data_IF_877790851710
#
_entry.id   IF_877790851710
#
_cell.length_a   1.000
_cell.length_b   1.000
_cell.length_c   1.000
_cell.angle_alpha   90.00
_cell.angle_beta   90.00
_cell.angle_gamma   90.00
#
_symmetry.space_group_name_H-M   'P 1'
#
loop_
_entity.id
_entity.type
_entity.pdbx_description
1 polymer ?
#
# COMPACT_ATOMS: atom_id res chain seq x y z
N UNK A 1 -3.90 2.24 10.82
CA UNK A 1 -4.66 0.88 11.03
C UNK A 1 -6.37 0.54 10.99
N UNK A 2 -6.40 -0.33 10.54
CA UNK A 2 -7.65 -0.57 10.23
C UNK A 2 -8.67 -1.86 11.19
N UNK A 3 -9.58 -1.81 11.73
CA UNK A 3 -9.87 -2.33 13.05
C UNK A 3 -11.13 -3.59 12.36
N UNK A 4 -11.58 -4.63 13.13
CA UNK A 4 -12.34 -5.26 12.54
C UNK A 4 -13.68 -4.86 11.65
N UNK A 5 -14.39 -3.71 12.68
CA UNK A 5 -15.36 -3.17 11.95
C UNK A 5 -15.20 -2.43 11.19
N UNK A 6 -14.08 -1.75 10.65
CA UNK A 6 -13.75 -0.79 9.75
C UNK A 6 -13.21 0.45 9.95
N UNK A 7 -13.02 0.76 11.57
CA UNK A 7 -12.39 1.78 12.27
C UNK A 7 -11.57 2.32 11.66
N UNK A 8 -10.91 3.35 11.54
CA UNK A 8 -9.87 3.46 10.36
C UNK A 8 -8.74 4.99 11.45
N UNK A 9 -7.62 4.51 11.78
CA UNK A 9 -6.63 5.48 12.62
C UNK A 9 -5.44 5.53 12.56
N UNK A 10 -4.34 6.52 12.68
CA UNK A 10 -2.90 6.04 11.99
C UNK A 10 -2.24 6.03 13.30
N UNK A 11 -1.17 5.16 13.19
CA UNK A 11 -0.63 4.34 15.04
C UNK A 11 0.64 4.69 14.60
N UNK A 12 1.66 5.32 14.84
CA UNK A 12 3.05 5.37 14.56
C UNK A 12 3.74 5.10 15.66
N UNK A 13 3.29 4.90 17.00
CA UNK A 13 3.63 4.26 18.51
C UNK A 13 4.88 2.98 18.19
N UNK A 14 6.35 3.26 18.87
CA UNK A 14 7.41 1.94 18.61
C UNK A 14 7.56 1.32 19.83
N UNK A 15 6.75 0.30 19.33
CA UNK A 15 7.16 -0.97 20.55
C UNK A 15 5.91 -2.32 20.27
N UNK A 16 6.00 -3.05 21.65
CA UNK A 16 5.01 -4.17 21.31
C UNK A 16 3.88 -3.56 21.78
N UNK A 17 3.05 -4.42 20.92
CA UNK A 17 1.36 -4.10 21.52
C UNK A 17 0.77 -5.17 21.23
N UNK A 18 -0.26 -5.23 21.92
CA UNK A 18 -1.22 -6.36 21.69
C UNK A 18 -2.49 -5.97 20.66
N UNK A 19 -1.92 -6.46 19.27
CA UNK A 19 -3.11 -6.25 18.72
C UNK A 19 -4.47 -6.17 18.72
N UNK A 20 -4.92 -8.07 18.60
CA UNK A 20 -5.88 -8.56 18.90
C UNK A 20 -6.14 -9.90 20.08
N UNK A 21 -6.68 -10.00 20.63
CA UNK A 21 -7.27 -11.25 21.19
C UNK A 21 -8.50 -11.47 21.23
N UNK A 22 -8.55 -12.93 21.74
CA UNK A 22 -9.80 -13.43 22.05
C UNK A 22 -9.59 -14.82 22.53
N UNK A 23 -10.78 -15.29 23.83
CA UNK A 23 -10.33 -16.64 24.64
C UNK A 23 -8.51 -16.78 24.43
N UNK A 24 -8.38 -18.19 23.51
CA UNK A 24 -7.16 -18.64 23.74
C UNK A 24 -5.89 -18.02 22.33
N UNK A 25 -6.79 -17.34 21.94
CA UNK A 25 -5.73 -16.81 20.90
C UNK A 25 -5.40 -14.85 21.27
N UNK A 26 -4.19 -14.78 21.09
CA UNK A 26 -3.34 -13.04 21.05
C UNK A 26 -2.41 -13.16 20.04
N UNK A 27 -2.64 -12.32 19.70
CA UNK A 27 -1.36 -11.57 18.63
C UNK A 27 -1.36 -10.32 19.12
N UNK A 28 0.45 -10.34 19.17
CA UNK A 28 1.08 -9.10 19.37
C UNK A 28 2.20 -8.87 18.35
N UNK A 29 2.16 -7.27 18.23
CA UNK A 29 3.06 -7.10 17.12
C UNK A 29 4.29 -6.08 17.86
N UNK A 30 5.44 -6.21 17.28
CA UNK A 30 6.05 -5.61 17.37
C UNK A 30 6.55 -4.81 16.33
N UNK A 31 6.34 -3.36 16.35
CA UNK A 31 6.91 -1.62 15.54
C UNK A 31 8.23 -1.20 15.85
N UNK A 32 8.56 -0.75 14.71
CA UNK A 32 9.81 0.09 14.48
C UNK A 32 9.99 0.77 14.03
N UNK A 33 10.76 2.06 14.02
CA UNK A 33 10.75 3.01 13.71
C UNK A 33 11.15 3.52 12.00
N UNK A 34 10.00 3.70 11.01
CA UNK A 34 10.90 3.80 10.30
C UNK A 34 10.89 5.85 9.79
N UNK A 35 12.27 5.68 10.08
CA UNK A 35 12.51 7.61 10.19
C UNK A 35 11.92 8.30 11.29
N UNK A 36 11.72 9.80 11.50
CA UNK A 36 10.99 10.41 12.08
C UNK A 36 9.29 10.25 12.29
N UNK A 37 8.74 9.98 11.70
CA UNK A 37 6.93 10.06 11.04
C UNK A 37 6.62 8.82 11.19
N UNK A 38 6.98 7.37 10.34
CA UNK A 38 6.21 6.28 10.79
C UNK A 38 7.08 5.42 11.51
N UNK A 39 6.42 4.33 11.64
CA UNK A 39 6.60 2.97 11.96
C UNK A 39 5.96 1.74 11.44
N UNK A 40 6.64 0.45 11.09
CA UNK A 40 6.61 -1.13 10.29
C UNK A 40 6.36 -1.93 11.47
N UNK A 41 5.68 -2.51 11.17
CA UNK A 41 5.77 -4.52 12.22
C UNK A 41 6.80 -4.80 11.77
N UNK A 42 7.90 -4.96 12.86
CA UNK A 42 9.31 -6.11 12.33
C UNK A 42 8.87 -7.12 12.96
N UNK A 43 8.40 -8.00 13.85
CA UNK A 43 7.97 -8.86 13.98
C UNK A 43 6.36 -9.41 14.48
N UNK A 44 6.03 -10.10 14.75
CA UNK A 44 4.36 -11.22 15.19
C UNK A 44 4.82 -11.95 16.05
N UNK A 45 4.10 -12.04 17.24
CA UNK A 45 3.97 -13.28 18.36
C UNK A 45 2.43 -13.20 18.04
N UNK A 46 2.16 -14.75 18.08
CA UNK A 46 0.70 -15.26 18.39
C UNK A 46 0.99 -16.63 19.05
N UNK A 47 0.04 -16.48 20.43
CA UNK A 47 -0.21 -17.61 21.34
C UNK A 47 -1.68 -18.04 20.15
N UNK A 48 -1.62 -19.95 20.82
CA UNK A 48 -2.53 -20.58 20.59
C UNK A 48 -2.68 -21.55 21.78
N UNK A 49 -3.62 -21.21 21.95
CA UNK A 49 -3.80 -21.94 23.73
C UNK A 49 -2.48 -21.98 24.41
N UNK A 50 -1.76 -22.93 24.86
CA UNK A 50 -0.74 -23.20 25.44
C UNK A 50 1.07 -22.82 24.70
N UNK A 51 0.37 -22.52 23.48
CA UNK A 51 1.14 -22.95 22.26
C UNK A 51 1.84 -21.22 21.93
N UNK A 52 3.38 -20.92 21.50
CA UNK A 52 3.68 -19.82 20.68
C UNK A 52 4.19 -20.09 19.58
N UNK A 53 3.72 -19.32 18.47
CA UNK A 53 4.22 -18.64 16.87
C UNK A 53 5.47 -17.28 17.27
N UNK A 54 6.53 -17.88 17.07
CA UNK A 54 6.95 -16.20 16.58
C UNK A 54 7.30 -16.56 14.86
N UNK A 55 7.18 -15.11 14.35
CA UNK A 55 7.43 -14.75 13.04
C UNK A 55 8.22 -13.20 13.10
N UNK A 56 9.39 -13.31 12.97
CA UNK A 56 10.44 -12.44 12.87
C UNK A 56 11.71 -12.84 12.00
N UNK A 57 12.44 -11.94 11.36
CA UNK A 57 13.37 -11.61 10.13
C UNK A 57 14.17 -12.79 10.69
N UNK A 58 14.40 -13.77 9.93
CA UNK A 58 15.69 -14.48 10.22
C UNK A 58 17.10 -14.05 11.24
N UNK A 59 16.93 -14.24 12.11
CA UNK A 59 18.28 -13.63 13.44
C UNK A 59 19.34 -14.94 13.22
N UNK A 60 19.15 -16.06 13.13
CA UNK A 60 20.02 -17.41 13.22
C UNK A 60 20.59 -17.78 12.52
N UNK A 61 21.79 -18.68 12.80
CA UNK A 61 22.38 -19.37 11.49
C UNK A 61 21.91 -20.90 10.81
N UNK A 62 19.68 -20.95 11.25
CA UNK A 62 18.89 -21.89 10.67
C UNK A 62 18.06 -21.10 9.26
N UNK A 63 18.63 -19.67 9.52
CA UNK A 63 17.30 -19.22 8.02
C UNK A 63 16.33 -19.23 8.33
N UNK A 64 15.28 -19.38 9.87
CA UNK A 64 14.20 -19.93 9.80
C UNK A 64 13.12 -18.44 10.46
N UNK A 65 12.02 -17.98 9.70
CA UNK A 65 11.51 -16.50 10.14
C UNK A 65 10.42 -16.86 10.60
N UNK A 66 10.06 -18.51 11.39
CA UNK A 66 9.14 -18.74 12.00
C UNK A 66 9.48 -19.85 13.24
N UNK A 67 9.23 -19.57 14.56
CA UNK A 67 9.06 -20.31 15.61
C UNK A 67 8.10 -20.87 16.05
N UNK A 68 8.11 -22.40 16.64
CA UNK A 68 6.83 -22.62 17.47
C UNK A 68 7.49 -23.75 18.70
N UNK A 69 6.76 -22.53 19.73
CA UNK A 69 7.53 -22.75 21.01
C UNK A 69 8.99 -22.62 21.14
N UNK A 70 9.58 -21.76 20.53
CA UNK A 70 11.20 -20.91 20.35
C UNK A 70 11.91 -22.80 19.42
N UNK A 71 11.66 -23.60 19.30
CA UNK A 71 11.78 -24.16 17.94
C UNK A 71 11.60 -24.21 16.58
N UNK A 72 12.71 -24.23 15.47
CA UNK A 72 12.31 -23.62 14.30
C UNK A 72 11.56 -24.57 13.72
N UNK A 73 10.44 -23.96 12.79
CA UNK A 73 9.34 -24.63 11.75
C UNK A 73 10.03 -24.45 10.38
N UNK A 74 10.18 -24.87 9.77
CA UNK A 74 10.63 -25.51 8.61
C UNK A 74 9.29 -26.50 7.62
N UNK A 75 8.95 -27.10 7.75
CA UNK A 75 7.65 -27.59 6.89
C UNK A 75 6.51 -26.38 6.96
N UNK A 76 6.13 -26.86 5.25
CA UNK A 76 5.03 -25.83 5.43
C UNK A 76 3.49 -25.97 5.51
N UNK A 77 3.09 -27.04 6.71
CA UNK A 77 2.26 -27.83 7.20
C UNK A 77 2.68 -27.72 8.83
N UNK A 78 2.46 -27.04 9.36
CA UNK A 78 2.72 -27.42 11.15
C UNK A 78 1.17 -27.60 11.87
N UNK A 79 1.15 -28.55 12.86
CA UNK A 79 0.19 -28.23 13.94
C UNK A 79 0.51 -27.86 14.77
N UNK A 80 -0.06 -26.85 15.42
CA UNK A 80 0.28 -26.31 16.90
C UNK A 80 -0.82 -26.13 17.80
N UNK A 81 -0.62 -26.78 18.39
CA UNK A 81 -2.22 -27.10 19.48
C UNK A 81 -3.08 -27.79 18.65
N UNK A 82 -4.62 -27.05 18.25
CA UNK A 82 -5.67 -26.91 17.59
C UNK A 82 -5.15 -26.46 16.08
N UNK A 83 -4.81 -25.61 15.76
CA UNK A 83 -4.57 -24.56 14.88
C UNK A 83 -3.24 -25.32 13.76
N UNK A 84 -3.98 -25.11 12.72
CA UNK A 84 -2.75 -25.23 11.58
C UNK A 84 -2.02 -23.67 11.33
N UNK A 85 -0.44 -23.78 11.37
CA UNK A 85 0.30 -23.44 10.70
C UNK A 85 0.94 -23.41 9.62
N UNK A 86 0.47 -22.69 8.34
CA UNK A 86 1.09 -22.85 7.09
C UNK A 86 1.78 -21.84 6.57
N UNK A 87 3.21 -22.14 5.87
CA UNK A 87 4.27 -21.32 5.77
C UNK A 87 4.49 -21.14 4.03
N UNK A 88 4.44 -20.13 3.31
CA UNK A 88 4.85 -20.11 2.07
C UNK A 88 5.99 -19.03 2.09
N UNK A 89 6.03 -18.93 0.75
CA UNK A 89 7.38 -18.20 0.45
C UNK A 89 7.69 -16.84 0.91
N UNK A 90 6.69 -16.31 1.12
CA UNK A 90 6.35 -14.78 1.68
C UNK A 90 5.49 -14.31 2.51
N UNK A 91 4.42 -15.08 3.00
CA UNK A 91 4.01 -15.56 4.18
C UNK A 91 3.32 -16.62 4.89
N UNK A 92 2.79 -16.57 6.11
CA UNK A 92 2.59 -17.27 6.91
C UNK A 92 1.11 -16.94 7.42
N UNK A 93 0.29 -18.31 7.41
CA UNK A 93 -1.01 -18.05 8.07
C UNK A 93 -1.25 -18.84 9.43
N UNK A 94 -2.24 -19.01 10.17
CA UNK A 94 -2.59 -19.73 11.13
C UNK A 94 -3.98 -19.72 11.43
N UNK A 95 -4.27 -20.96 11.44
CA UNK A 95 -6.17 -21.33 11.59
C UNK A 95 -6.22 -21.86 12.32
N UNK A 96 -7.60 -21.33 13.35
CA UNK A 96 -8.02 -22.10 14.62
C UNK A 96 -9.18 -23.13 14.21
N UNK A 97 -9.79 -24.19 14.68
CA UNK A 97 -11.09 -24.47 14.48
C UNK A 97 -12.27 -23.46 14.35
N UNK A 98 -12.34 -22.74 14.92
CA UNK A 98 -13.28 -21.56 15.08
C UNK A 98 -13.38 -20.59 13.77
N UNK A 99 -12.45 -21.25 12.98
CA UNK A 99 -12.40 -20.27 11.74
C UNK A 99 -11.24 -18.83 11.29
N UNK A 100 -11.21 -18.36 12.90
CA UNK A 100 -10.21 -17.16 13.19
C UNK A 100 -8.93 -17.75 12.14
N UNK A 101 -8.85 -16.93 11.61
CA UNK A 101 -7.45 -16.33 10.20
C UNK A 101 -6.84 -15.49 10.67
N UNK A 102 -5.46 -15.41 11.03
CA UNK A 102 -4.12 -14.82 11.38
C UNK A 102 -3.19 -14.81 9.73
N UNK A 103 -3.02 -13.58 9.09
CA UNK A 103 -2.17 -13.72 8.25
C UNK A 103 -1.16 -12.68 8.43
N UNK A 104 0.50 -13.24 8.35
CA UNK A 104 1.20 -12.66 8.44
C UNK A 104 2.32 -12.66 6.98
N UNK A 105 2.34 -11.45 6.21
CA UNK A 105 3.12 -11.42 4.94
C UNK A 105 4.47 -10.16 4.81
N UNK A 106 5.27 -10.78 4.53
CA UNK A 106 6.49 -9.81 4.40
C UNK A 106 6.42 -8.95 3.37
N UNK A 107 6.00 -7.34 3.28
CA UNK A 107 6.11 -6.11 2.53
C UNK A 107 7.23 -5.65 1.82
N UNK A 108 7.50 -5.52 2.92
CA UNK A 108 9.15 -4.67 2.17
C UNK A 108 10.37 -5.93 3.12
N UNK A 109 11.41 -5.75 3.11
CA UNK A 109 12.65 -6.31 3.63
C UNK A 109 12.29 -5.59 5.60
N UNK A 110 12.46 -6.83 6.29
CA UNK A 110 12.11 -6.27 7.61
C UNK A 110 10.67 -5.71 8.08
N UNK A 111 9.56 -5.65 7.22
CA UNK A 111 8.69 -5.21 7.89
C UNK A 111 7.45 -5.97 7.11
N UNK A 112 6.42 -6.60 8.26
CA UNK A 112 4.86 -7.06 7.88
C UNK A 112 3.90 -6.62 7.48
N UNK A 113 3.40 -7.16 7.04
CA UNK A 113 1.82 -6.73 6.90
C UNK A 113 0.85 -8.05 7.63
N UNK A 114 -0.10 -7.52 9.04
CA UNK A 114 -0.88 -8.56 9.83
C UNK A 114 -2.40 -8.01 9.49
N UNK A 115 -2.83 -9.39 8.81
CA UNK A 115 -4.38 -9.87 8.86
C UNK A 115 -4.75 -10.55 9.50
N UNK A 116 -6.00 -10.32 10.18
CA UNK A 116 -6.69 -10.99 11.31
C UNK A 116 -8.06 -10.94 10.66
N UNK A 117 -8.79 -12.37 10.35
CA UNK A 117 -10.02 -12.47 9.92
C UNK A 117 -10.94 -13.22 11.31
N UNK A 118 -11.21 -12.64 11.95
CA UNK A 118 -11.75 -12.72 13.60
C UNK A 118 -13.05 -13.75 13.69
N UNK A 119 -13.02 -14.64 14.07
CA UNK A 119 -14.60 -15.42 14.43
C UNK A 119 -14.86 -15.06 15.35
N UNK A 120 -16.65 -14.78 15.13
CA UNK A 120 -17.01 -14.12 16.47
C UNK A 120 -16.91 -12.63 16.74
N UNK A 121 -17.91 -12.30 17.28
CA UNK A 121 -17.72 -10.62 18.53
C UNK A 121 -16.65 -10.92 19.55
N UNK A 122 -16.39 -9.71 20.75
CA UNK A 122 -15.97 -9.81 21.36
C UNK A 122 -14.15 -9.80 22.05
N UNK A 123 -13.47 -9.51 20.86
CA UNK A 123 -12.35 -9.47 20.65
C UNK A 123 -12.05 -8.23 21.28
N UNK A 124 -9.93 -8.24 21.70
CA UNK A 124 -9.96 -6.78 22.42
C UNK A 124 -8.65 -6.51 21.88
N UNK A 125 -8.21 -5.45 21.86
CA UNK A 125 -6.77 -5.02 20.95
C UNK A 125 -7.03 -3.84 20.17
N UNK A 126 -5.93 -3.28 19.51
CA UNK A 126 -6.26 -2.44 18.65
C UNK A 126 -6.83 -2.37 17.47
N UNK A 127 -7.53 -3.74 16.97
CA UNK A 127 -8.41 -4.08 16.27
C UNK A 127 -9.54 -3.66 16.38
N UNK A 128 -10.19 -3.38 17.67
CA UNK A 128 -11.54 -3.38 18.44
C UNK A 128 -11.95 -4.85 18.98
N UNK A 129 -13.11 -4.86 18.50
CA UNK A 129 -13.72 -6.05 19.35
C UNK A 129 -14.79 -6.54 18.55
N UNK A 130 -14.95 -6.30 16.79
CA UNK A 130 -16.03 -7.02 15.62
C UNK A 130 -17.05 -7.88 16.03
N UNK A 131 -17.83 -6.84 17.11
CA UNK A 131 -19.56 -6.61 16.91
C UNK A 131 -20.07 -6.16 15.83
N UNK A 132 -19.31 -5.62 15.42
CA UNK A 132 -20.47 -4.56 13.79
C UNK A 132 -20.10 -3.19 14.24
N UNK A 133 -19.85 -2.44 14.88
CA UNK A 133 -19.78 -1.00 15.44
C UNK A 133 -18.56 -0.77 15.42
N UNK A 134 -17.87 0.09 14.11
CA UNK A 134 -16.65 0.57 14.27
C UNK A 134 -16.82 1.94 15.42
N UNK A 135 -17.72 2.67 15.62
CA UNK A 135 -18.07 3.55 16.81
C UNK A 135 -17.25 3.36 18.08
N UNK A 136 -17.16 2.30 18.26
CA UNK A 136 -16.98 1.36 19.64
C UNK A 136 -15.07 0.74 19.39
N UNK A 137 -14.77 0.61 18.12
CA UNK A 137 -13.28 -0.16 18.23
C UNK A 137 -11.98 0.19 19.06
N UNK A 138 -12.02 1.82 18.92
CA UNK A 138 -11.06 2.49 19.61
C UNK A 138 -11.32 2.56 21.27
N UNK A 139 -11.46 1.42 21.93
CA UNK A 139 -11.38 0.83 23.24
C UNK A 139 -10.25 1.03 24.01
N UNK A 140 -9.94 1.54 25.08
CA UNK A 140 -8.76 1.52 25.86
C UNK A 140 -8.83 -0.12 26.74
N UNK A 141 -7.76 -0.36 27.17
CA UNK A 141 -8.09 -1.57 28.07
C UNK A 141 -9.09 -1.39 29.42
N UNK A 142 -8.93 -0.24 29.49
CA UNK A 142 -9.58 0.16 30.89
C UNK A 142 -11.24 0.58 30.61
N UNK A 143 -11.78 0.52 28.90
CA UNK A 143 -12.85 0.93 28.54
C UNK A 143 -13.32 1.96 28.13
N UNK A 144 -12.49 3.17 28.14
CA UNK A 144 -12.72 4.19 27.46
C UNK A 144 -12.44 4.20 26.23
N UNK A 145 -13.51 4.74 25.29
CA UNK A 145 -13.96 4.67 23.81
C UNK A 145 -13.49 6.38 23.40
N UNK A 146 -13.03 5.90 21.97
CA UNK A 146 -11.99 7.06 21.24
C UNK A 146 -13.19 6.82 19.97
N UNK A 147 -14.14 7.84 19.67
CA UNK A 147 -14.16 7.92 18.14
C UNK A 147 -13.07 8.05 16.93
N UNK A 148 -12.96 7.27 16.01
CA UNK A 148 -11.62 7.28 15.06
C UNK A 148 -11.62 8.61 14.10
N UNK A 149 -12.76 9.11 14.04
CA UNK A 149 -12.98 10.18 13.35
C UNK A 149 -12.15 11.75 14.01
N UNK A 150 -13.13 11.44 15.10
CA UNK A 150 -13.02 12.64 16.20
C UNK A 150 -11.34 12.67 16.80
N UNK A 151 -10.82 11.61 17.18
CA UNK A 151 -9.45 11.15 18.10
C UNK A 151 -8.40 11.94 17.40
N UNK A 152 -7.77 12.63 18.09
CA UNK A 152 -6.78 13.35 18.44
C UNK A 152 -5.40 12.60 18.11
N UNK A 153 -4.29 13.08 17.30
CA UNK A 153 -2.78 11.73 17.16
C UNK A 153 -2.59 12.07 19.03
N UNK A 154 -2.81 12.61 19.63
CA UNK A 154 -2.20 12.52 21.01
C UNK A 154 -3.53 11.22 21.97
N UNK A 155 -4.48 11.57 21.47
CA UNK A 155 -5.38 10.23 21.96
C UNK A 155 -5.11 9.53 21.64
N UNK A 156 -4.85 9.07 20.31
CA UNK A 156 -4.73 7.92 19.93
C UNK A 156 -3.05 7.37 19.94
N UNK A 157 -1.80 7.91 20.54
CA UNK A 157 -0.69 7.61 19.93
C UNK A 157 -0.51 7.29 22.09
N UNK A 158 -0.96 8.64 22.73
CA UNK A 158 -0.30 8.34 24.28
C UNK A 158 -1.48 7.69 25.09
N UNK A 159 -2.65 7.78 24.79
CA UNK A 159 -3.63 7.39 25.47
C UNK A 159 -4.65 6.01 24.94
N UNK A 160 -4.59 5.53 23.66
CA UNK A 160 -5.50 4.43 23.12
C UNK A 160 -4.10 3.55 23.29
N UNK A 161 -3.31 3.66 21.87
CA UNK A 161 -2.63 2.71 21.71
C UNK A 161 -1.47 2.43 23.14
N UNK A 162 -1.08 3.04 24.07
CA UNK A 162 -0.43 3.21 25.47
C UNK A 162 -1.10 2.08 26.09
N UNK A 163 -2.30 2.03 26.21
CA UNK A 163 -3.34 0.97 27.04
C UNK A 163 -2.98 -0.12 26.45
N UNK A 164 -3.02 -0.78 25.07
CA UNK A 164 -2.64 -1.74 24.85
C UNK A 164 -1.11 -2.00 24.12
N UNK A 165 -0.03 -1.38 24.93
CA UNK A 165 1.23 -1.73 25.11
C UNK A 165 1.64 -2.62 25.69
N UNK A 166 2.49 -4.05 25.18
CA UNK A 166 2.86 -5.09 26.41
C UNK A 166 3.95 -5.01 27.09
N UNK A 167 3.60 -5.28 28.07
CA UNK A 167 4.22 -5.45 29.26
C UNK A 167 5.47 -6.64 29.27
N UNK A 168 6.18 -7.04 30.19
CA UNK A 168 7.46 -7.91 30.16
C UNK A 168 6.70 -9.36 30.56
N UNK A 169 5.83 -9.03 31.50
CA UNK A 169 4.51 -9.81 32.01
C UNK A 169 3.92 -10.75 31.09
N UNK A 170 3.31 -9.81 30.20
CA UNK A 170 2.53 -10.35 28.90
C UNK A 170 3.12 -10.57 27.74
N UNK A 171 4.38 -10.67 27.50
CA UNK A 171 5.11 -10.40 26.28
C UNK A 171 4.93 -11.59 25.42
N UNK A 172 4.51 -12.25 24.39
CA UNK A 172 4.74 -13.50 23.22
C UNK A 172 6.26 -13.07 22.74
N UNK A 173 7.05 -12.36 23.07
CA UNK A 173 8.06 -11.83 22.51
C UNK A 173 9.32 -12.79 23.10
N UNK A 174 10.02 -13.44 22.23
CA UNK A 174 11.31 -13.87 22.78
C UNK A 174 12.40 -12.54 22.48
N UNK A 175 13.29 -12.05 23.96
CA UNK A 175 14.31 -11.50 23.90
C UNK A 175 15.85 -12.14 24.17
N UNK A 176 16.78 -11.49 23.74
CA UNK A 176 18.30 -11.81 23.85
C UNK A 176 18.41 -11.50 25.03
N UNK A 177 19.85 -11.82 26.03
CA UNK A 177 20.40 -11.75 26.95
C UNK A 177 20.05 -10.14 27.29
N UNK A 178 19.63 -9.44 28.29
CA UNK A 178 19.38 -7.95 28.76
C UNK A 178 18.61 -7.43 28.20
N UNK A 179 17.67 -8.31 27.24
CA UNK A 179 16.59 -7.60 26.30
C UNK A 179 15.17 -7.71 26.88
N UNK A 180 14.29 -6.83 26.82
CA UNK A 180 12.92 -6.73 27.05
C UNK A 180 11.94 -5.74 26.10
N UNK A 181 10.51 -5.67 26.51
CA UNK A 181 9.93 -4.75 26.18
C UNK A 181 10.31 -3.22 25.70
N UNK A 182 11.39 -3.13 27.27
CA UNK A 182 11.73 -1.38 27.32
C UNK A 182 13.01 -1.45 25.68
N UNK A 183 13.47 -2.37 25.48
CA UNK A 183 14.58 -2.48 24.62
C UNK A 183 13.90 -1.71 23.49
N UNK A 184 12.89 -2.07 22.85
CA UNK A 184 11.74 -2.02 22.05
C UNK A 184 11.27 -0.96 21.51
N UNK A 185 10.76 0.14 23.17
CA UNK A 185 10.37 0.79 22.94
C UNK A 185 10.67 1.68 22.93
N UNK A 186 10.44 3.32 22.31
CA UNK A 186 10.48 4.62 22.03
C UNK A 186 8.93 5.36 22.12
N UNK A 187 8.60 5.71 23.26
CA UNK A 187 7.52 6.57 23.66
C UNK A 187 7.59 7.95 23.24
N UNK A 188 9.05 8.26 22.90
CA UNK A 188 9.02 9.68 21.95
C UNK A 188 8.64 9.86 20.55
N UNK A 189 8.65 8.34 19.88
CA UNK A 189 8.18 8.53 18.43
C UNK A 189 6.67 8.17 18.23
N UNK A 190 6.22 9.03 17.29
CA UNK A 190 6.62 9.99 15.97
C UNK A 190 7.03 10.96 16.40
N UNK A 191 8.29 11.15 15.89
CA UNK A 191 8.99 12.36 16.21
C UNK A 191 9.01 13.80 15.75
N UNK A 192 8.34 13.48 14.42
CA UNK A 192 7.61 14.33 13.40
C UNK A 192 6.54 14.02 12.81
N UNK A 193 5.32 15.06 12.52
CA UNK A 193 4.33 14.90 11.75
C UNK A 193 4.52 15.36 10.28
N UNK A 194 4.39 14.49 8.95
CA UNK A 194 3.95 14.58 7.74
C UNK A 194 3.03 15.34 7.55
N UNK A 195 3.12 16.71 7.42
CA UNK A 195 1.91 17.67 6.66
C UNK A 195 2.01 17.55 5.32
N UNK A 196 1.28 17.07 4.57
CA UNK A 196 1.08 16.70 3.04
C UNK A 196 0.83 18.56 2.53
N UNK A 197 0.44 19.32 2.80
CA UNK A 197 0.87 20.76 2.57
C UNK A 197 1.88 21.17 2.60
N UNK A 198 2.69 20.75 2.72
CA UNK A 198 4.37 21.24 3.30
C UNK A 198 5.02 20.32 2.42
N UNK A 199 4.94 19.11 1.44
CA UNK A 199 5.68 18.16 0.62
C UNK A 199 5.84 19.00 -0.90
N UNK A 200 6.94 19.75 -1.34
CA UNK A 200 7.13 19.79 -2.59
C UNK A 200 5.72 19.26 -3.22
N UNK A 201 5.63 19.78 -4.43
CA UNK A 201 3.93 19.65 -5.44
C UNK A 201 4.72 18.45 -6.20
N UNK A 202 6.33 18.36 -6.68
CA UNK A 202 6.56 17.03 -7.73
C UNK A 202 6.55 16.22 -6.70
N UNK A 203 6.54 16.36 -5.64
CA UNK A 203 6.79 14.88 -5.04
C UNK A 203 5.08 14.17 -4.38
N UNK A 204 4.55 15.49 -4.26
CA UNK A 204 2.98 14.74 -4.26
C UNK A 204 2.39 14.00 -5.32
N UNK A 205 2.52 14.77 -6.28
CA UNK A 205 2.19 14.36 -7.34
C UNK A 205 2.87 12.83 -8.06
N UNK A 206 4.04 12.76 -7.70
CA UNK A 206 4.50 11.38 -7.57
C UNK A 206 3.95 10.30 -6.94
N UNK A 207 3.87 10.50 -5.96
CA UNK A 207 3.17 9.64 -4.83
C UNK A 207 1.62 9.42 -5.38
N UNK A 208 0.84 9.93 -5.46
CA UNK A 208 -0.35 10.44 -6.03
C UNK A 208 -0.37 9.50 -7.08
N UNK A 209 0.48 9.59 -8.16
CA UNK A 209 0.26 8.81 -9.44
C UNK A 209 0.73 7.32 -9.42
N UNK A 210 1.75 6.79 -8.45
CA UNK A 210 1.81 5.60 -7.66
C UNK A 210 1.11 4.93 -7.17
N UNK A 211 0.35 5.47 -6.65
CA UNK A 211 -1.69 5.33 -5.78
C UNK A 211 -2.51 5.10 -6.46
N UNK A 212 -2.70 6.05 -8.43
CA UNK A 212 -3.32 5.56 -9.09
C UNK A 212 -2.83 4.03 -9.77
N UNK A 213 -1.57 4.34 -9.83
CA UNK A 213 -0.97 2.91 -11.29
C UNK A 213 -1.07 1.60 -9.96
N UNK A 214 -1.09 1.88 -8.61
CA UNK A 214 -1.19 0.73 -8.22
C UNK A 214 -2.84 0.07 -8.15
N UNK A 215 -3.83 0.79 -8.63
CA UNK A 215 -5.55 0.87 -8.65
C UNK A 215 -6.07 1.19 -7.53
N UNK A 216 -5.09 1.90 -6.51
CA UNK A 216 -5.36 2.58 -5.18
C UNK A 216 -6.30 4.28 -6.15
N UNK A 217 -7.83 4.53 -5.99
CA UNK A 217 -8.41 5.37 -6.59
C UNK A 217 -9.81 5.81 -5.51
N UNK A 218 -9.85 4.98 -4.91
CA UNK A 218 -11.05 5.47 -3.98
C UNK A 218 -10.24 6.47 -2.72
N UNK A 219 -10.98 7.48 -2.96
CA UNK A 219 -10.66 8.89 -2.00
C UNK A 219 -10.18 7.86 -0.40
N UNK A 220 -11.15 6.82 0.03
CA UNK A 220 -11.13 6.79 0.99
C UNK A 220 -9.32 5.84 1.50
N UNK A 221 -8.91 5.81 0.28
CA UNK A 221 -7.06 4.64 0.89
C UNK A 221 -6.51 5.55 0.16
N UNK A 222 -6.65 6.56 -0.82
CA UNK A 222 -6.07 6.77 -1.90
C UNK A 222 -4.60 8.08 -0.88
N UNK A 223 -5.58 9.04 -0.01
CA UNK A 223 -4.67 9.25 0.79
C UNK A 223 -3.24 8.85 1.88
N UNK A 224 -3.64 7.97 2.39
CA UNK A 224 -2.88 6.30 2.96
C UNK A 224 -1.96 6.16 1.82
N UNK A 225 -2.30 6.03 1.01
CA UNK A 225 -1.17 5.59 -0.23
C UNK A 225 -0.18 6.22 -0.20
N UNK A 226 -0.58 8.04 -0.56
CA UNK A 226 0.15 8.92 -0.69
C UNK A 226 1.23 9.15 0.08
N UNK A 227 1.04 8.76 1.78
CA UNK A 227 1.20 9.33 3.16
C UNK A 227 2.34 7.94 3.07
N UNK A 228 2.22 6.64 2.23
CA UNK A 228 2.70 5.58 2.53
C UNK A 228 4.25 5.70 2.14
N UNK A 229 3.96 5.80 0.46
CA UNK A 229 4.53 6.47 -0.45
C UNK A 229 5.59 7.49 -0.67
N UNK A 230 4.98 8.20 0.43
CA UNK A 230 5.98 9.69 0.77
C UNK A 230 6.78 9.69 2.24
N UNK A 231 6.58 8.65 2.71
CA UNK A 231 7.13 7.68 4.07
C UNK A 231 8.41 7.01 3.75
N UNK A 232 7.89 5.98 3.27
CA UNK A 232 8.55 5.00 2.73
C UNK A 232 9.60 5.18 1.54
N UNK A 233 8.89 5.82 0.99
CA UNK A 233 9.84 6.80 -0.54
C UNK A 233 10.78 8.27 -0.14
N UNK A 234 11.65 7.57 1.03
CA UNK A 234 12.78 8.90 1.15
C UNK A 234 12.93 9.60 -0.55
N UNK A 235 12.45 10.32 -1.27
CA UNK A 235 12.68 11.00 -1.98
C UNK A 235 13.92 10.77 -2.59
N UNK A 236 14.83 11.39 -1.98
CA UNK A 236 16.31 11.52 -2.34
C UNK A 236 17.33 10.28 -2.56
N UNK A 237 16.38 8.42 -2.33
CA UNK A 237 17.12 7.47 -2.47
C UNK A 237 15.97 6.72 -3.54
N UNK A 238 15.12 7.12 -4.04
CA UNK A 238 14.34 6.69 -5.29
C UNK A 238 15.33 6.17 -6.07
N UNK A 239 16.46 6.76 -6.19
CA UNK A 239 17.44 6.09 -7.03
C UNK A 239 18.33 4.77 -6.77
N UNK A 240 17.72 4.14 -6.01
CA UNK A 240 18.26 2.53 -5.42
C UNK A 240 17.05 1.49 -5.41
N UNK A 241 17.89 0.31 -5.70
CA UNK A 241 16.74 -0.63 -6.25
C UNK A 241 15.98 -1.30 -4.98
N UNK A 242 16.22 -0.82 -3.51
CA UNK A 242 15.25 -1.24 -2.53
C UNK A 242 13.93 -0.74 -2.44
N UNK A 243 13.91 0.33 -2.60
CA UNK A 243 12.68 0.85 -2.73
C UNK A 243 11.45 0.40 -3.72
N UNK A 244 12.44 -0.47 -5.05
CA UNK A 244 11.39 -1.09 -5.43
C UNK A 244 10.71 -2.58 -4.78
N UNK A 245 10.78 -2.87 -3.55
CA UNK A 245 10.29 -4.00 -3.06
C UNK A 245 8.74 -3.88 -2.72
N UNK A 246 8.93 -2.60 -1.96
CA UNK A 246 7.46 -2.05 -1.51
C UNK A 246 6.44 -2.24 -2.59
N UNK A 247 6.66 -2.09 -4.40
CA UNK A 247 5.21 -1.92 -5.04
C UNK A 247 5.21 -3.53 -5.26
N UNK A 248 5.87 -4.34 -5.04
CA UNK A 248 5.12 -5.70 -5.20
C UNK A 248 4.43 -6.33 -4.41
N UNK A 249 4.42 -5.75 -3.19
CA UNK A 249 3.36 -6.57 -2.12
C UNK A 249 1.89 -5.66 -2.21
N UNK A 250 1.67 -4.42 -2.78
CA UNK A 250 0.40 -3.95 -3.01
C UNK A 250 -0.15 -4.69 -3.45
N UNK A 251 -0.26 -5.46 -4.70
CA UNK A 251 -1.05 -6.08 -5.96
C UNK A 251 -1.68 -7.07 -5.24
N UNK A 252 -1.08 -7.73 -4.05
CA UNK A 252 -1.31 -9.37 -3.42
C UNK A 252 -2.38 -8.69 -1.94
N UNK A 253 -2.52 -7.32 -1.52
CA UNK A 253 -3.27 -6.72 -0.54
C UNK A 253 -4.61 -6.76 -1.09
N UNK A 254 -5.26 -7.97 -1.24
CA UNK A 254 -6.66 -8.36 -1.51
C UNK A 254 -7.11 -7.74 0.12
N UNK A 255 -7.32 -6.51 0.23
CA UNK A 255 -8.13 -6.15 1.20
C UNK A 255 -7.35 -5.88 2.75
N UNK A 256 -6.39 -5.52 3.44
CA UNK A 256 -6.37 -5.07 4.90
C UNK A 256 -5.68 -4.04 4.98
N UNK A 257 -5.72 -3.03 6.09
CA UNK A 257 -5.10 -1.69 6.24
C UNK A 257 -5.34 -0.86 4.52
N UNK A 258 -6.80 -0.73 4.34
CA UNK A 258 -7.26 0.76 3.57
C UNK A 258 -7.30 1.88 4.33
N UNK A 259 -6.66 2.28 4.23
CA UNK A 259 -7.10 3.63 5.22
C UNK A 259 -8.10 4.57 4.69
N UNK A 260 -8.77 5.24 5.04
CA UNK A 260 -9.78 6.01 5.11
C UNK A 260 -11.19 6.27 5.95
N UNK A 261 -10.72 7.36 6.41
CA UNK A 261 -12.17 8.79 6.68
C UNK A 261 -11.41 9.73 7.26
N UNK A 262 -11.15 11.31 6.45
CA UNK A 262 -11.10 12.07 6.84
C UNK A 262 -11.31 13.37 5.47
N UNK A 263 -12.69 13.39 5.12
CA UNK A 263 -12.92 14.11 3.79
C UNK A 263 -12.24 15.55 4.21
N UNK A 264 -11.30 16.19 2.91
CA UNK A 264 -10.98 17.41 3.05
C UNK A 264 -11.37 17.52 1.27
N UNK A 265 -12.58 18.02 0.61
CA UNK A 265 -13.20 18.06 -0.59
C UNK A 265 -12.33 19.58 -0.92
N UNK A 266 -11.44 19.28 -1.74
CA UNK A 266 -11.13 20.30 -2.31
C UNK A 266 -11.88 21.21 -3.46
N UNK A 267 -12.39 22.53 -3.12
CA UNK A 267 -13.25 22.85 -4.11
C UNK A 267 -11.98 23.34 -5.23
N UNK A 268 -12.54 23.95 -6.30
CA UNK A 268 -11.92 23.75 -7.95
C UNK A 268 -10.89 25.14 -7.80
N UNK A 269 -11.07 25.93 -6.60
CA UNK A 269 -10.64 27.15 -6.19
C UNK A 269 -9.48 27.04 -5.61
N UNK A 270 -9.03 25.59 -4.63
CA UNK A 270 -8.22 25.58 -3.65
C UNK A 270 -8.71 25.86 -2.26
N UNK A 271 -9.51 26.35 -1.75
CA UNK A 271 -9.90 26.72 -0.63
C UNK A 271 -10.91 25.26 0.32
N UNK A 272 -10.83 24.92 1.67
CA UNK A 272 -11.60 24.33 2.67
C UNK A 272 -12.62 25.26 3.56
N UNK A 273 -13.71 24.07 3.54
CA UNK A 273 -14.91 24.80 3.96
C UNK A 273 -15.95 23.44 5.00
N UNK A 274 -15.57 23.61 6.34
CA UNK A 274 -16.55 22.54 7.11
C UNK A 274 -18.20 23.31 6.65
N UNK A 275 -18.85 22.10 6.67
CA UNK A 275 -20.25 21.78 6.22
C UNK A 275 -21.03 20.80 6.92
N UNK A 276 -21.31 20.74 8.37
CA UNK A 276 -21.88 19.76 9.01
C UNK A 276 -23.42 19.88 8.49
N UNK A 277 -24.06 18.86 8.47
CA UNK A 277 -25.87 18.08 8.17
C UNK A 277 -26.47 19.21 6.87
N UNK A 278 -27.15 17.82 5.85
CA UNK A 278 -28.39 17.82 5.97
C UNK A 278 -28.78 17.01 4.55
N UNK A 279 -29.77 16.65 4.24
CA UNK A 279 -29.87 15.04 3.38
C UNK A 279 -30.18 15.57 2.10
N UNK A 280 -29.85 14.11 1.52
CA UNK A 280 -29.63 13.79 0.04
C UNK A 280 -30.93 13.92 -0.61
N UNK A 281 -32.04 15.14 -1.38
CA UNK A 281 -32.87 15.01 -2.25
C UNK A 281 -32.58 13.94 -3.64
N UNK A 282 -33.48 13.03 -3.70
CA UNK A 282 -33.66 12.49 -4.83
C UNK A 282 -34.28 13.40 -5.78
N UNK A 283 -33.56 13.22 -7.13
CA UNK A 283 -33.65 13.46 -8.44
C UNK A 283 -33.57 12.95 -9.19
N UNK A 284 -34.80 11.87 -9.71
CA UNK A 284 -35.02 11.31 -11.17
C UNK A 284 -34.64 11.96 -12.52
N UNK A 285 -33.76 11.76 -13.24
CA UNK A 285 -33.70 12.64 -15.00
C UNK A 285 -32.90 12.15 -15.84
N UNK A 286 -33.79 11.15 -16.34
CA UNK A 286 -33.86 10.89 -17.80
C UNK A 286 -32.77 11.16 -18.63
N UNK A 287 -32.54 10.09 -19.30
CA UNK A 287 -32.02 9.80 -20.51
C UNK A 287 -32.15 10.77 -21.54
N UNK A 288 -30.94 11.05 -22.38
CA UNK A 288 -31.25 11.76 -23.94
C UNK A 288 -30.14 11.14 -24.30
N UNK A 289 -30.97 10.55 -25.76
CA UNK A 289 -30.09 9.44 -26.43
C UNK A 289 -29.47 10.53 -27.79
N UNK A 290 -28.87 10.93 -28.10
CA UNK A 290 -27.87 11.09 -29.05
C UNK A 290 -26.53 10.70 -29.47
N UNK A 291 -26.52 9.47 -30.46
CA UNK A 291 -25.30 9.13 -31.08
C UNK A 291 -24.52 10.00 -32.15
N UNK A 292 -23.87 10.39 -31.81
CA UNK A 292 -22.47 11.34 -32.61
C UNK A 292 -21.72 9.99 -33.11
N UNK A 293 -21.41 9.70 -34.67
CA UNK A 293 -20.44 9.33 -35.17
C UNK A 293 -19.07 9.37 -35.16
N UNK A 294 -18.20 8.55 -35.20
CA UNK A 294 -16.51 8.67 -34.65
C UNK A 294 -16.07 9.73 -35.52
N UNK A 295 -15.57 10.75 -35.05
CA UNK A 295 -14.92 11.83 -35.27
C UNK A 295 -13.61 11.23 -35.60
N UNK A 296 -12.72 12.17 -37.00
CA UNK A 296 -11.06 12.27 -37.22
C UNK A 296 -10.32 12.32 -36.10
N UNK A 297 -9.35 11.39 -35.68
CA UNK A 297 -8.67 12.08 -34.56
C UNK A 297 -7.55 13.85 -34.49
N UNK A 298 -8.37 14.68 -34.12
CA UNK A 298 -7.49 15.81 -34.19
C UNK A 298 -6.17 16.14 -33.41
N UNK A 299 -5.24 16.35 -33.50
CA UNK A 299 -4.18 16.62 -32.62
C UNK A 299 -4.40 17.75 -32.28
N UNK A 300 -4.20 17.09 -30.69
CA UNK A 300 -4.57 17.86 -29.27
C UNK A 300 -2.96 18.28 -28.65
N UNK A 301 -2.73 19.53 -28.14
CA UNK A 301 -1.88 19.74 -27.54
C UNK A 301 -1.49 18.90 -26.22
N UNK A 302 -2.87 18.46 -25.63
CA UNK A 302 -2.97 17.71 -24.53
C UNK A 302 -2.53 15.92 -24.97
N UNK A 303 -2.53 15.85 -26.36
CA UNK A 303 -1.98 14.41 -26.71
C UNK A 303 -0.92 13.72 -26.13
N UNK A 304 0.15 14.85 -25.70
CA UNK A 304 1.45 14.60 -25.09
C UNK A 304 1.66 14.05 -23.71
N UNK A 305 0.39 13.92 -23.09
CA UNK A 305 -0.05 13.55 -21.46
C UNK A 305 -0.73 12.40 -21.69
N UNK A 306 -1.47 11.86 -22.69
CA UNK A 306 -2.12 10.78 -23.09
C UNK A 306 -0.62 9.74 -22.43
N UNK A 307 -1.16 8.91 -21.45
CA UNK A 307 -0.23 7.10 -21.59
C UNK A 307 -1.15 6.42 -22.10
N UNK A 308 -0.54 5.27 -22.22
CA UNK A 308 -0.93 4.18 -23.49
C UNK A 308 -1.80 3.33 -22.28
N UNK A 309 -1.82 3.56 -20.97
CA UNK A 309 -3.15 3.36 -20.21
C UNK A 309 -3.76 3.57 -20.44
N UNK A 310 -4.23 5.37 -20.35
CA UNK A 310 -5.42 5.95 -20.40
C UNK A 310 -5.99 5.64 -22.07
N UNK A 311 -5.31 5.82 -23.08
CA UNK A 311 -5.61 4.95 -25.02
C UNK A 311 -6.28 3.37 -24.47
N UNK A 312 -5.80 2.79 -23.97
CA UNK A 312 -5.96 1.06 -24.17
C UNK A 312 -7.38 1.28 -23.49
N UNK A 313 -7.82 1.47 -22.16
CA UNK A 313 -8.49 1.64 -20.96
C UNK A 313 -10.39 2.28 -21.68
N UNK A 314 -9.67 3.32 -23.12
CA UNK A 314 -10.91 4.32 -23.61
C UNK A 314 -11.43 3.09 -24.94
N UNK A 315 -10.36 1.63 -25.08
CA UNK A 315 -10.69 1.30 -26.41
C UNK A 315 -10.10 1.69 -27.21
N UNK A 316 -9.28 2.78 -27.44
CA UNK A 316 -8.45 2.93 -28.39
C UNK A 316 -6.88 2.52 -28.40
N UNK A 317 -6.21 2.28 -29.61
CA UNK A 317 -5.32 1.69 -29.57
C UNK A 317 -4.05 2.95 -30.65
N UNK A 318 -4.68 3.74 -30.86
CA UNK A 318 -3.81 5.24 -31.54
C UNK A 318 -4.21 6.56 -31.14
N UNK A 319 -3.49 6.85 -31.18
CA UNK A 319 -3.33 8.74 -30.95
C UNK A 319 -2.88 9.36 -31.98
N UNK A 320 -2.71 10.82 -32.40
CA UNK A 320 -2.20 11.64 -33.15
C UNK A 320 -1.54 12.60 -32.16
N UNK A 321 -0.26 12.87 -32.30
CA UNK A 321 0.82 13.23 -31.46
C UNK A 321 0.44 15.05 -32.00
N UNK A 322 0.54 15.54 -31.38
CA UNK A 322 0.64 17.39 -31.81
C UNK A 322 1.66 18.14 -32.32
N UNK A 323 2.03 18.78 -33.50
CA UNK A 323 3.70 19.50 -33.46
C UNK A 323 3.87 20.28 -32.51
N UNK A 324 5.55 20.20 -32.01
CA UNK A 324 5.84 21.15 -31.24
C UNK A 324 5.22 20.90 -29.82
N UNK A 325 5.01 19.96 -29.36
CA UNK A 325 5.45 18.70 -27.92
C UNK A 325 6.42 19.22 -27.51
N UNK A 326 6.09 18.78 -25.79
CA UNK A 326 6.95 19.02 -24.72
C UNK A 326 6.87 17.01 -24.36
N UNK A 327 8.37 17.09 -23.75
CA UNK A 327 8.54 15.86 -23.22
C UNK A 327 7.98 15.60 -21.87
N UNK A 328 6.96 13.98 -21.99
CA UNK A 328 6.34 13.76 -20.82
C UNK A 328 7.13 12.49 -20.38
N UNK A 329 7.11 11.51 -19.39
CA UNK A 329 7.73 10.69 -18.77
C UNK A 329 7.23 9.72 -19.73
N UNK A 330 8.63 8.11 -19.55
CA UNK A 330 8.23 7.35 -20.60
C UNK A 330 9.53 6.53 -19.61
N UNK A 331 8.93 5.55 -19.36
CA UNK A 331 9.67 4.01 -18.63
C UNK A 331 9.49 3.02 -19.17
N UNK A 332 11.03 2.35 -19.58
CA UNK A 332 11.60 1.09 -20.72
C UNK A 332 11.87 1.66 -21.70
N UNK A 333 12.36 1.28 -22.58
CA UNK A 333 13.58 0.99 -24.13
C UNK A 333 13.77 -0.19 -24.34
N UNK A 334 14.44 0.02 -26.04
CA UNK A 334 14.94 -1.48 -26.74
C UNK A 334 13.17 -1.78 -26.97
N UNK A 335 12.07 -0.98 -27.49
CA UNK A 335 11.10 -0.53 -28.04
C UNK A 335 9.69 -0.69 -27.32
N UNK A 336 10.22 -0.81 -26.08
CA UNK A 336 9.18 -1.93 -25.06
C UNK A 336 8.59 -0.89 -24.04
N UNK A 337 7.88 -0.52 -23.54
CA UNK A 337 7.32 0.70 -23.00
C UNK A 337 6.37 0.24 -22.09
N UNK A 338 6.41 0.51 -20.49
CA UNK A 338 5.27 0.71 -19.55
C UNK A 338 4.45 1.37 -19.66
N UNK A 339 3.07 0.89 -19.71
CA UNK A 339 1.77 1.31 -19.78
C UNK A 339 1.60 2.96 -19.53
N UNK A 340 2.46 3.07 -18.36
CA UNK A 340 2.08 4.33 -17.68
C UNK A 340 2.94 5.15 -18.40
N UNK A 341 3.80 5.27 -19.39
CA UNK A 341 4.40 5.95 -20.41
C UNK A 341 3.38 7.07 -21.30
N UNK A 342 3.84 8.77 -21.62
CA UNK A 342 3.30 8.81 -22.82
C UNK A 342 3.36 8.15 -23.58
N UNK A 343 2.67 8.16 -24.42
CA UNK A 343 2.54 7.19 -26.25
C UNK A 343 3.72 8.30 -27.05
N UNK A 344 3.26 9.52 -27.11
CA UNK A 344 3.73 10.36 -27.70
C UNK A 344 5.52 10.49 -27.14
N UNK A 345 5.73 10.48 -26.43
CA UNK A 345 7.29 11.04 -25.76
C UNK A 345 7.77 9.35 -25.64
N UNK A 346 7.16 8.13 -25.74
CA UNK A 346 7.49 7.12 -26.14
C UNK A 346 7.64 6.58 -27.71
N UNK A 347 6.98 7.52 -28.35
CA UNK A 347 7.08 7.05 -29.93
C UNK A 347 8.18 8.26 -30.33
N UNK A 348 8.37 9.18 -30.00
CA UNK A 348 9.42 9.72 -29.52
C UNK A 348 10.68 9.35 -29.52
N UNK A 349 11.16 8.66 -28.39
CA UNK A 349 12.21 7.88 -27.89
C UNK A 349 12.58 6.84 -28.38
N UNK A 350 11.16 6.05 -28.95
CA UNK A 350 11.40 5.14 -30.42
C UNK A 350 11.71 5.36 -31.62
N UNK A 351 12.12 6.63 -32.05
CA UNK A 351 11.96 7.33 -32.88
C UNK A 351 11.14 7.25 -34.33
N UNK A 352 9.95 7.06 -33.96
CA UNK A 352 8.63 6.93 -35.25
C UNK A 352 8.09 8.37 -35.24
N UNK A 353 8.30 9.35 -34.31
CA UNK A 353 7.57 10.70 -34.16
C UNK A 353 9.03 11.80 -33.69
N UNK A 354 8.89 12.95 -34.07
CA UNK A 354 9.67 14.20 -33.35
C UNK A 354 8.64 14.91 -32.29
N UNK A 355 9.03 15.45 -31.47
CA UNK A 355 8.75 16.66 -30.83
C UNK A 355 8.25 17.31 -31.73
N UNK A 356 9.08 18.08 -32.73
CA UNK A 356 8.36 19.17 -33.86
C UNK A 356 7.40 18.77 -34.39
N UNK A 357 7.35 17.38 -35.38
CA UNK A 357 6.36 17.13 -36.39
C UNK A 357 5.27 16.35 -35.93
N UNK A 358 5.07 15.89 -34.70
CA UNK A 358 4.47 14.88 -34.00
C UNK A 358 3.94 14.25 -34.85
N UNK A 359 2.81 13.24 -34.90
CA UNK A 359 2.26 12.72 -35.84
C UNK A 359 1.55 11.28 -35.42
N UNK A 360 0.83 10.47 -36.26
CA UNK A 360 -0.26 9.33 -35.71
C UNK A 360 0.83 8.25 -35.05
N UNK A 361 0.40 7.99 -34.20
CA UNK A 361 1.12 6.86 -33.57
C UNK A 361 0.16 5.36 -33.18
N UNK A 362 0.38 4.16 -33.39
CA UNK A 362 -0.02 2.95 -33.00
C UNK A 362 0.81 2.61 -32.26
N UNK A 363 -0.22 1.80 -31.11
CA UNK A 363 0.25 0.92 -29.73
C UNK A 363 0.09 -0.62 -29.73
N UNK A 364 0.80 -1.33 -29.69
CA UNK A 364 0.33 -2.94 -29.50
C UNK A 364 0.57 -3.30 -28.21
N UNK A 365 -0.31 -3.89 -27.00
CA UNK A 365 -0.36 -4.22 -25.60
C UNK A 365 0.17 -5.53 -25.65
N UNK A 366 1.09 -5.63 -25.15
CA UNK A 366 2.01 -7.22 -24.61
C UNK A 366 0.90 -8.11 -23.94
N UNK A 367 0.38 -8.97 -24.20
CA UNK A 367 0.04 -9.77 -23.74
C UNK A 367 0.48 -10.40 -22.34
N UNK A 368 -0.21 -10.81 -21.29
CA UNK A 368 0.17 -11.50 -20.11
C UNK A 368 1.35 -12.42 -19.66
N UNK A 369 1.30 -13.14 -20.93
CA UNK A 369 2.06 -14.29 -20.81
C UNK A 369 3.69 -13.98 -21.32
N UNK A 370 3.62 -12.68 -22.15
CA UNK A 370 5.00 -12.09 -22.40
C UNK A 370 5.36 -11.39 -21.50
N UNK A 371 4.83 -10.68 -21.06
CA UNK A 371 4.91 -10.26 -19.72
C UNK A 371 5.64 -11.13 -18.27
N UNK A 372 5.62 -11.76 -18.43
CA UNK A 372 6.37 -13.18 -17.73
C UNK A 372 7.85 -12.75 -18.08
N UNK A 373 8.02 -13.09 -19.31
CA UNK A 373 9.18 -13.14 -19.68
C UNK A 373 10.40 -11.46 -19.76
N UNK A 374 9.46 -10.90 -19.25
CA UNK A 374 9.92 -9.50 -18.70
C UNK A 374 10.20 -9.40 -16.84
N UNK A 375 9.45 -10.45 -16.30
CA UNK A 375 9.10 -10.61 -14.58
C UNK A 375 10.58 -11.11 -14.47
N UNK A 376 11.11 -12.25 -15.22
CA UNK A 376 12.28 -12.90 -15.07
C UNK A 376 13.78 -12.04 -14.95
N UNK A 377 13.64 -11.16 -16.28
CA UNK A 377 14.56 -10.27 -16.38
C UNK A 377 15.19 -9.51 -15.92
N UNK A 378 14.69 -8.72 -14.90
CA UNK A 378 14.70 -7.56 -14.21
C UNK A 378 14.83 -6.09 -14.23
N UNK A 379 13.51 -5.82 -14.40
CA UNK A 379 13.14 -4.37 -14.87
C UNK A 379 13.55 -4.10 -16.67
N UNK A 380 12.52 -3.13 -17.01
CA UNK A 380 12.15 -2.73 -18.65
C UNK A 380 14.04 -1.80 -18.02
N UNK A 381 14.94 -1.85 -19.21
CA UNK A 381 15.64 -1.16 -18.66
C UNK A 381 15.69 0.65 -19.42
N UNK A 382 15.65 1.49 -18.62
CA UNK A 382 15.81 3.01 -19.12
C UNK A 382 17.16 3.17 -20.20
N UNK A 383 17.09 4.28 -21.32
CA UNK A 383 18.18 4.38 -21.33
C UNK A 383 17.45 6.39 -22.39
N UNK A 384 18.86 6.60 -22.65
CA UNK A 384 18.57 7.82 -23.72
C UNK A 384 18.56 7.93 -24.98
N UNK A 385 17.55 7.29 -26.13
CA UNK A 385 17.38 7.99 -27.03
C UNK A 385 16.53 8.67 -28.30
N UNK A 386 16.99 8.82 -29.11
CA UNK A 386 16.39 10.02 -29.77
C UNK A 386 16.16 11.53 -29.41
N UNK A 387 16.68 11.45 -28.13
CA UNK A 387 16.62 12.87 -27.63
C UNK A 387 15.83 12.79 -26.01
N UNK A 388 15.23 11.91 -25.87
CA UNK A 388 14.57 11.35 -24.57
C UNK A 388 15.37 10.89 -23.96
N UNK A 389 15.30 10.80 -22.56
CA UNK A 389 15.67 9.57 -21.72
C UNK A 389 14.54 9.11 -20.94
N UNK A 390 14.41 7.76 -21.00
CA UNK A 390 13.76 6.90 -20.31
C UNK A 390 14.30 6.30 -19.11
N UNK A 391 13.33 6.11 -18.21
CA UNK A 391 14.06 5.56 -16.80
C UNK A 391 13.59 4.07 -16.99
N UNK A 392 13.93 3.09 -15.82
CA UNK A 392 14.22 2.01 -16.07
C UNK A 392 12.86 2.04 -15.09
N UNK A 393 11.81 0.88 -15.36
CA UNK A 393 11.29 0.21 -14.26
C UNK A 393 10.53 -1.01 -14.46
N UNK A 394 10.10 -1.84 -13.72
CA UNK A 394 9.30 -2.69 -13.87
C UNK A 394 8.01 -2.53 -14.01
N UNK A 395 7.80 -3.13 -15.29
CA UNK A 395 6.35 -2.66 -15.67
C UNK A 395 5.38 -4.04 -15.19
N UNK A 396 3.99 -3.67 -15.05
CA UNK A 396 3.67 -5.03 -14.67
C UNK A 396 2.38 -5.03 -16.30
N UNK A 397 2.29 -3.92 -16.64
CA UNK A 397 2.02 -4.17 -18.12
C UNK A 397 2.97 -3.43 -19.12
N UNK A 398 2.82 -4.14 -20.64
CA UNK A 398 3.61 -3.35 -21.48
C UNK A 398 3.23 -3.12 -22.65
N UNK A 399 3.51 -2.13 -23.67
CA UNK A 399 3.16 -2.03 -25.08
C UNK A 399 4.54 -1.75 -26.00
N UNK A 400 4.28 -1.67 -26.77
CA UNK A 400 5.18 -1.37 -28.09
C UNK A 400 4.79 -0.47 -29.24
N UNK A 401 5.32 -0.05 -29.95
CA UNK A 401 5.12 1.48 -30.97
C UNK A 401 5.42 0.61 -31.95
N UNK A 402 4.08 0.82 -32.78
CA UNK A 402 4.08 -0.18 -33.95
C UNK A 402 4.92 0.45 -35.13
N UNK A 403 5.88 -0.01 -35.78
CA UNK A 403 6.74 0.31 -36.90
C UNK A 403 5.86 0.11 -37.75
N UNK A 404 5.29 1.13 -38.97
CA UNK A 404 5.28 0.85 -40.02
C UNK A 404 6.35 0.40 -41.13
#
# INVERSE_FOLDING_TARGET
VVTFDGAQYSMQGVGEYVAARHDDIEVQVRTVALGDVASGVAAVAIRVGDHRISITEPTGDDGSWVRVDGAPATATFTQVGDAMLRQERHSVSVTTPDGTFVRVQGSVPDVFTVRIEPAGAGWTGLLGDNDGEAENDLQTRDGVIFDAVDASAEDIHSTFSESWRVSDAESLFEYAAGQSTATFTDRSHPRATLDLASVPATQLAMAERLCIASGIVDDAVFDWCVFDMLVMGDLGTLRTPAALGVIRNIRSIDAVVAASQGQLVRRADGTFEDQRFAPQRIIHGTHDTDAHAPEDPQADASSWEVTAWTLLGSNRNSIVCAPGGEPHPVWGGHDVYATESSVCTAAVHAGVISFTEGGAVTIDPLDQGEGDRYQDAGALPGYAQNGVTSQSVWAGRAFTIRHE
#
